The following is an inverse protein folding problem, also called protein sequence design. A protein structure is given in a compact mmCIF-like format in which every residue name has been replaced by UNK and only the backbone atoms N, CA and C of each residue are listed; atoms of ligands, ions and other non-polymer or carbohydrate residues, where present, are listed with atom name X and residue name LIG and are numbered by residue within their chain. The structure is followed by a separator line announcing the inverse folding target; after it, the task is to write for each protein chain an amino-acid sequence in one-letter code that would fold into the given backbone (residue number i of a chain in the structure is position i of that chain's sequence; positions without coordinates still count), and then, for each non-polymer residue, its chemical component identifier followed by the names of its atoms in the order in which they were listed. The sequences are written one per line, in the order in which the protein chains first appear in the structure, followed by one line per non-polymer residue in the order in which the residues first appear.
data_IF_889560715688
#
_entry.id   IF_889560715688
#
_cell.length_a   1.000
_cell.length_b   1.000
_cell.length_c   1.000
_cell.angle_alpha   90.00
_cell.angle_beta   90.00
_cell.angle_gamma   90.00
#
_symmetry.space_group_name_H-M   'P 1'
#
loop_
_entity.id
_entity.type
_entity.pdbx_description
1 polymer ?
#
# COMPACT_ATOMS: atom_id res chain seq x y z
N UNK A 1 -23.33 21.80 -44.65
CA UNK A 1 -25.20 20.86 -44.11
C UNK A 1 -25.55 22.81 -43.54
N UNK A 2 -25.33 23.53 -42.41
CA UNK A 2 -26.31 24.92 -42.11
C UNK A 2 -26.38 25.66 -42.71
N UNK A 3 -25.30 25.92 -43.62
CA UNK A 3 -25.65 27.10 -45.50
C UNK A 3 -26.11 26.34 -46.39
N UNK A 4 -26.12 25.38 -46.19
CA UNK A 4 -26.91 24.49 -47.58
C UNK A 4 -28.30 23.86 -47.48
N UNK A 5 -28.80 24.66 -45.82
CA UNK A 5 -30.38 23.83 -45.81
C UNK A 5 -31.73 24.93 -46.36
N UNK A 6 -30.98 25.37 -47.18
CA UNK A 6 -31.82 26.25 -48.12
C UNK A 6 -33.44 26.94 -47.69
N UNK A 7 -33.57 26.87 -46.54
CA UNK A 7 -34.57 27.37 -45.93
C UNK A 7 -35.97 26.10 -45.23
N UNK A 8 -35.17 24.94 -45.00
CA UNK A 8 -36.09 23.97 -44.29
C UNK A 8 -35.93 24.05 -43.21
N UNK A 9 -36.71 24.12 -41.83
CA UNK A 9 -36.38 24.86 -41.00
C UNK A 9 -36.31 23.45 -40.16
N UNK A 10 -36.58 22.26 -40.44
CA UNK A 10 -36.38 20.87 -39.64
C UNK A 10 -34.89 20.54 -39.97
N UNK A 11 -34.28 20.54 -41.32
CA UNK A 11 -32.90 20.31 -41.52
C UNK A 11 -32.09 21.19 -40.43
N UNK A 12 -32.60 22.52 -40.86
CA UNK A 12 -31.80 23.54 -39.53
C UNK A 12 -31.46 22.70 -38.44
N UNK A 13 -32.23 22.23 -37.84
CA UNK A 13 -32.79 21.81 -36.42
C UNK A 13 -32.07 20.72 -36.12
N UNK A 14 -32.25 20.10 -36.88
CA UNK A 14 -31.34 18.79 -37.21
C UNK A 14 -29.59 19.08 -37.33
N UNK A 15 -29.47 19.68 -37.83
CA UNK A 15 -28.39 19.83 -37.91
C UNK A 15 -27.35 20.68 -36.54
N UNK A 16 -28.35 21.66 -35.90
CA UNK A 16 -27.93 22.45 -35.17
C UNK A 16 -28.12 21.29 -33.53
N UNK A 17 -28.69 20.03 -33.58
CA UNK A 17 -28.89 19.25 -32.60
C UNK A 17 -27.54 18.18 -32.83
N UNK A 18 -27.09 18.21 -34.20
CA UNK A 18 -25.62 17.34 -34.61
C UNK A 18 -24.54 17.88 -33.56
N UNK A 19 -24.57 19.25 -34.59
CA UNK A 19 -23.49 19.91 -33.85
C UNK A 19 -23.60 20.04 -32.54
N UNK A 20 -24.70 20.31 -31.57
CA UNK A 20 -24.59 20.27 -30.10
C UNK A 20 -23.56 18.66 -29.43
N UNK A 21 -24.20 17.79 -29.92
CA UNK A 21 -23.85 16.46 -29.49
C UNK A 21 -22.50 16.30 -30.32
N UNK A 22 -22.07 16.41 -31.52
CA UNK A 22 -20.67 16.63 -31.82
C UNK A 22 -19.52 17.36 -30.91
N UNK A 23 -20.23 18.45 -30.40
CA UNK A 23 -19.48 19.36 -29.71
C UNK A 23 -19.16 18.79 -28.22
N UNK A 24 -20.33 18.03 -27.75
CA UNK A 24 -20.06 17.28 -26.23
C UNK A 24 -19.57 16.03 -26.36
N UNK A 25 -19.63 15.37 -27.16
CA UNK A 25 -18.86 14.27 -27.69
C UNK A 25 -17.34 14.36 -27.85
N UNK A 26 -17.33 15.98 -28.35
CA UNK A 26 -15.68 16.21 -28.79
C UNK A 26 -14.95 16.91 -27.40
N UNK A 27 -15.53 17.07 -26.63
CA UNK A 27 -15.41 17.72 -24.97
C UNK A 27 -15.03 16.49 -23.85
N UNK A 28 -16.00 15.67 -24.13
CA UNK A 28 -15.62 13.79 -23.29
C UNK A 28 -14.58 13.30 -23.68
N UNK A 29 -14.27 13.48 -25.46
CA UNK A 29 -12.91 13.00 -25.80
C UNK A 29 -11.30 13.79 -25.63
N UNK A 30 -11.43 14.31 -25.33
CA UNK A 30 -10.23 15.94 -24.91
C UNK A 30 -10.25 15.71 -23.54
N UNK A 31 -11.25 15.71 -22.79
CA UNK A 31 -10.62 14.77 -20.97
C UNK A 31 -10.26 13.78 -21.33
N UNK A 32 -11.01 12.85 -22.04
CA UNK A 32 -10.34 11.49 -21.84
C UNK A 32 -8.77 11.49 -22.23
N UNK A 33 -8.79 12.17 -23.33
CA UNK A 33 -7.10 12.54 -24.07
C UNK A 33 -6.22 12.74 -22.88
N UNK A 34 -7.00 13.84 -22.44
CA UNK A 34 -5.80 14.67 -21.23
C UNK A 34 -5.59 13.87 -20.12
N UNK A 35 -6.55 12.18 -19.56
CA UNK A 35 -6.54 11.55 -19.00
C UNK A 35 -5.34 10.57 -19.48
N UNK A 36 -5.72 10.45 -20.38
CA UNK A 36 -4.68 8.98 -21.19
C UNK A 36 -3.07 9.93 -21.52
N UNK A 37 -2.81 11.29 -21.41
CA UNK A 37 -1.60 11.75 -21.63
C UNK A 37 -0.99 12.08 -20.51
N UNK A 38 -1.26 11.30 -19.45
CA UNK A 38 -0.46 11.71 -17.82
C UNK A 38 0.33 10.69 -17.41
N UNK A 39 1.47 11.40 -17.34
CA UNK A 39 2.76 10.25 -16.86
C UNK A 39 2.26 9.00 -15.88
N UNK A 40 2.59 8.32 -17.02
CA UNK A 40 2.16 6.91 -15.68
C UNK A 40 3.03 6.73 -14.90
N UNK A 41 3.08 6.34 -13.55
CA UNK A 41 3.93 5.96 -12.34
C UNK A 41 4.56 4.32 -13.20
N UNK A 42 5.69 4.36 -13.48
CA UNK A 42 6.29 3.20 -13.49
C UNK A 42 5.73 1.82 -12.70
N UNK A 43 5.44 2.34 -11.32
CA UNK A 43 5.40 1.27 -9.83
C UNK A 43 3.54 0.86 -10.40
N UNK A 44 2.99 1.99 -10.98
CA UNK A 44 1.46 1.70 -11.25
C UNK A 44 1.15 0.13 -11.22
N UNK A 45 1.96 -0.67 -12.04
CA UNK A 45 1.40 -2.12 -12.60
C UNK A 45 2.07 -2.85 -11.73
N UNK A 46 2.77 -2.36 -10.26
CA UNK A 46 3.75 -3.35 -9.29
C UNK A 46 2.41 -4.02 -8.39
N UNK A 47 2.72 -5.07 -7.86
CA UNK A 47 1.94 -5.64 -6.31
C UNK A 47 2.89 -5.11 -5.86
N UNK A 48 1.96 -5.33 -4.37
CA UNK A 48 2.48 -4.02 -3.19
C UNK A 48 2.59 -4.99 -1.99
N UNK A 49 3.41 -4.53 -0.93
CA UNK A 49 2.97 -4.82 0.42
C UNK A 49 2.70 -3.73 1.31
N UNK A 50 1.88 -4.13 2.09
CA UNK A 50 0.82 -3.72 2.54
C UNK A 50 1.07 -4.03 4.15
N UNK A 51 1.45 -2.64 4.87
CA UNK A 51 1.83 -2.54 5.97
C UNK A 51 0.86 -2.19 7.09
N UNK A 52 0.55 -2.54 8.07
CA UNK A 52 -0.67 -2.25 9.34
C UNK A 52 -0.15 -1.84 10.38
N UNK A 53 0.00 -0.99 11.59
CA UNK A 53 0.59 -0.80 12.47
C UNK A 53 -0.48 -0.19 13.19
N UNK A 54 -1.35 -0.52 14.61
CA UNK A 54 -1.72 0.20 15.48
C UNK A 54 -0.86 1.52 16.06
N UNK A 55 -1.30 2.21 15.94
CA UNK A 55 -0.42 3.63 16.64
C UNK A 55 -1.16 3.94 17.82
N UNK A 56 -1.90 5.07 17.89
CA UNK A 56 -2.66 5.27 19.54
C UNK A 56 -4.06 5.35 19.38
N UNK A 57 -4.08 4.56 21.00
CA UNK A 57 -5.32 4.19 21.55
C UNK A 57 -5.26 2.15 21.93
N UNK A 58 -4.00 2.06 22.20
CA UNK A 58 -3.77 0.65 23.26
C UNK A 58 -4.54 -0.11 22.06
N UNK A 59 -5.42 -1.09 22.69
CA UNK A 59 -6.10 -2.53 22.16
C UNK A 59 -6.54 -1.96 21.31
N UNK A 60 -7.35 -1.09 21.60
CA UNK A 60 -8.80 -0.45 19.94
C UNK A 60 -7.92 -0.03 19.15
N UNK A 61 -6.93 0.36 18.98
CA UNK A 61 -5.84 0.71 17.74
C UNK A 61 -5.56 -0.62 17.04
N UNK A 62 -4.76 -1.40 18.46
CA UNK A 62 -4.87 -2.87 17.36
C UNK A 62 -5.98 -3.73 17.05
N UNK A 63 -7.43 -3.53 17.32
CA UNK A 63 -8.29 -3.78 16.77
C UNK A 63 -8.91 -3.67 15.98
N UNK A 64 -8.70 -1.93 15.54
CA UNK A 64 -9.02 -1.05 14.52
C UNK A 64 -7.97 -1.70 13.13
N UNK A 65 -6.54 -2.04 13.56
CA UNK A 65 -5.82 -2.52 12.58
C UNK A 65 -6.42 -3.66 11.86
N UNK A 66 -6.64 -4.69 12.64
CA UNK A 66 -7.54 -5.78 12.25
C UNK A 66 -8.97 -5.46 11.27
N UNK A 67 -9.69 -4.71 11.70
CA UNK A 67 -10.72 -3.98 11.22
C UNK A 67 -10.03 -3.83 9.13
N UNK A 68 -9.03 -2.72 9.49
CA UNK A 68 -8.76 -2.59 7.86
C UNK A 68 -7.68 -3.45 7.57
N UNK A 69 -7.20 -4.48 8.18
CA UNK A 69 -6.75 -5.85 7.55
C UNK A 69 -8.18 -6.29 6.68
N UNK A 70 -9.51 -6.80 7.72
CA UNK A 70 -10.38 -7.32 7.02
C UNK A 70 -11.03 -6.47 5.49
N UNK A 71 -10.92 -5.49 5.58
CA UNK A 71 -11.26 -4.32 4.71
C UNK A 71 -10.26 -4.30 3.36
N UNK A 72 -9.14 -4.36 3.74
CA UNK A 72 -8.40 -4.46 2.60
C UNK A 72 -8.30 -5.79 1.84
N UNK A 73 -8.57 -6.68 2.77
CA UNK A 73 -8.79 -8.20 2.26
C UNK A 73 -10.06 -8.42 1.06
N UNK A 74 -11.53 -8.20 1.81
CA UNK A 74 -12.49 -8.01 1.12
C UNK A 74 -12.67 -7.25 0.00
N UNK A 75 -11.39 -5.96 -0.19
CA UNK A 75 -11.26 -5.30 -1.55
C UNK A 75 -10.55 -5.50 -2.26
N UNK A 76 -9.71 -6.57 -1.86
CA UNK A 76 -8.81 -7.37 -3.08
C UNK A 76 -9.55 -8.32 -3.65
N UNK A 77 -10.35 -9.44 -2.79
CA UNK A 77 -11.35 -10.22 -3.14
C UNK A 77 -12.22 -9.66 -4.26
N UNK A 78 -12.73 -8.17 -4.02
CA UNK A 78 -13.46 -7.72 -5.05
C UNK A 78 -13.14 -7.72 -6.17
N UNK A 79 -11.94 -7.31 -6.19
CA UNK A 79 -10.63 -6.85 -8.00
C UNK A 79 -10.44 -7.98 -8.42
N UNK A 80 -10.61 -9.15 -7.70
CA UNK A 80 -9.78 -10.16 -8.05
C UNK A 80 -8.10 -10.48 -7.84
N UNK A 81 -7.99 -10.06 -6.85
CA UNK A 81 -6.64 -10.23 -6.29
C UNK A 81 -6.28 -10.71 -5.30
N UNK A 82 -4.90 -11.29 -5.63
CA UNK A 82 -4.54 -12.28 -4.70
C UNK A 82 -4.07 -11.48 -3.20
N UNK A 83 -4.29 -12.09 -1.66
CA UNK A 83 -4.49 -11.51 -0.64
C UNK A 83 -3.72 -12.53 0.34
N UNK A 84 -2.32 -12.12 0.69
CA UNK A 84 -1.40 -13.41 0.87
C UNK A 84 -0.57 -12.97 2.57
N UNK A 85 -1.19 -12.84 3.85
CA UNK A 85 -0.53 -11.96 4.65
C UNK A 85 0.52 -12.77 5.70
N UNK A 86 2.12 -12.01 4.89
CA UNK A 86 3.17 -12.57 5.29
C UNK A 86 3.21 -12.42 7.11
N UNK A 87 3.16 -11.81 7.73
CA UNK A 87 3.37 -12.04 9.08
C UNK A 87 2.06 -11.00 9.48
N UNK A 88 1.98 -11.16 11.19
CA UNK A 88 0.86 -10.62 11.90
C UNK A 88 1.75 -10.81 13.21
N UNK A 89 1.40 -9.95 14.01
CA UNK A 89 2.19 -10.01 15.61
C UNK A 89 0.59 -9.68 15.90
N UNK A 90 0.21 -10.33 17.18
CA UNK A 90 -1.09 -10.35 17.68
C UNK A 90 -0.93 -9.63 19.06
N UNK A 91 -2.13 -8.76 19.51
CA UNK A 91 -2.15 -8.79 20.74
C UNK A 91 -2.99 -9.48 21.24
N UNK A 92 -3.59 -9.58 23.13
CA UNK A 92 -3.57 -10.29 23.96
C UNK A 92 -4.95 -10.34 23.80
N UNK A 93 -6.17 -9.40 23.35
CA UNK A 93 -7.41 -9.09 23.05
C UNK A 93 -8.14 -9.51 20.95
N UNK A 94 -7.08 -10.08 20.38
CA UNK A 94 -7.45 -10.34 19.09
C UNK A 94 -7.10 -9.48 17.80
N UNK A 95 -6.47 -8.44 18.59
CA UNK A 95 -6.30 -7.29 17.53
C UNK A 95 -4.93 -7.72 17.08
N UNK A 96 -4.47 -6.42 16.15
CA UNK A 96 -2.80 -6.75 14.94
C UNK A 96 -1.72 -5.55 15.48
N UNK A 97 -1.53 -5.65 16.50
CA UNK A 97 0.05 -4.59 16.81
C UNK A 97 0.62 -3.96 15.34
N UNK A 98 1.28 -5.24 14.43
CA UNK A 98 1.27 -4.98 13.25
C UNK A 98 0.90 -5.93 12.69
N UNK A 99 0.53 -5.92 11.06
CA UNK A 99 0.58 -7.20 9.91
C UNK A 99 1.32 -6.72 8.42
N UNK A 100 1.68 -7.39 8.33
CA UNK A 100 2.35 -6.85 6.95
C UNK A 100 1.55 -8.61 5.84
N UNK A 101 1.17 -7.61 4.71
CA UNK A 101 0.28 -8.48 3.33
C UNK A 101 1.15 -8.30 2.67
N UNK A 102 1.01 -9.00 1.60
CA UNK A 102 1.36 -8.94 -0.48
C UNK A 102 -0.08 -9.36 -0.74
N UNK A 103 -0.23 -8.24 -1.69
CA UNK A 103 -1.64 -8.24 -2.44
C UNK A 103 -0.81 -8.06 -3.65
N UNK A 104 -1.18 -9.05 -5.00
CA UNK A 104 -0.72 -9.51 -5.80
C UNK A 104 -1.75 -8.94 -7.21
N UNK A 105 -1.72 -8.81 -7.82
CA UNK A 105 -2.62 -8.31 -9.14
C UNK A 105 -2.77 -7.53 -10.56
N UNK A 106 -3.68 -7.09 -10.66
CA UNK A 106 -3.64 -6.09 -11.89
C UNK A 106 -3.47 -4.82 -11.32
N UNK A 107 -2.77 -3.54 -11.42
CA UNK A 107 -2.68 -2.17 -11.44
C UNK A 107 -3.06 -1.89 -9.73
N UNK A 108 -2.30 -3.15 -9.07
CA UNK A 108 -2.73 -2.97 -7.43
C UNK A 108 -1.89 -1.43 -6.50
N UNK A 109 -0.89 -1.30 -6.97
CA UNK A 109 -0.29 -0.08 -6.70
C UNK A 109 -0.98 0.89 -6.79
N UNK A 110 -1.34 1.26 -8.14
CA UNK A 110 -2.40 2.28 -8.77
C UNK A 110 -3.45 2.72 -8.14
N UNK A 111 -4.05 1.61 -6.92
CA UNK A 111 -5.47 2.17 -7.16
C UNK A 111 -4.56 1.97 -5.37
N UNK A 112 -3.81 1.42 -4.79
CA UNK A 112 -3.74 1.70 -2.99
C UNK A 112 -2.63 2.54 -2.70
N UNK A 113 -1.59 3.23 -3.64
CA UNK A 113 -0.79 4.09 -3.34
C UNK A 113 -1.37 5.36 -2.38
N UNK A 114 -2.61 5.74 -2.26
CA UNK A 114 -2.69 6.77 -1.94
C UNK A 114 -3.10 6.49 -0.15
N UNK A 115 -3.22 5.44 0.30
CA UNK A 115 -3.94 4.53 0.94
C UNK A 115 -3.04 4.71 2.54
N UNK A 116 -1.51 4.62 1.96
CA UNK A 116 -0.35 5.09 3.30
C UNK A 116 -0.83 6.92 3.44
N UNK A 117 -0.68 6.13 5.41
CA UNK A 117 -0.63 7.25 6.12
C UNK A 117 -1.76 7.07 7.61
N UNK A 118 -1.98 8.02 7.82
CA UNK A 118 -2.92 7.75 9.26
C UNK A 118 -4.16 7.70 9.03
N UNK A 119 -4.84 6.62 9.66
CA UNK A 119 -5.80 6.30 9.25
C UNK A 119 -6.62 6.41 11.31
N UNK A 120 -7.52 7.36 11.43
CA UNK A 120 -8.65 7.39 12.48
C UNK A 120 -9.72 6.59 12.61
N UNK A 121 -10.26 6.12 13.79
CA UNK A 121 -11.38 5.78 13.74
C UNK A 121 -11.58 6.68 15.49
N UNK A 122 -13.50 6.87 15.26
CA UNK A 122 -14.00 7.74 16.26
C UNK A 122 -15.34 6.81 16.72
N UNK A 123 -14.79 5.94 17.82
CA UNK A 123 -16.50 4.91 18.18
C UNK A 123 -15.87 4.47 19.68
N UNK A 124 -17.26 4.07 20.18
CA UNK A 124 -17.15 3.53 21.55
C UNK A 124 -16.55 2.05 21.23
N UNK A 125 -15.30 1.70 22.33
CA UNK A 125 -14.14 0.73 21.86
C UNK A 125 -15.20 -0.15 22.66
N UNK A 126 -14.85 -1.75 22.40
CA UNK A 126 -15.45 -2.83 22.41
C UNK A 126 -14.72 -3.07 24.08
N UNK A 127 -13.74 -2.39 24.18
CA UNK A 127 -13.22 -2.13 26.00
C UNK A 127 -13.63 -1.35 26.55
N UNK A 128 -14.64 -0.52 26.22
CA UNK A 128 -14.70 0.77 26.96
C UNK A 128 -16.57 0.28 27.90
N UNK A 129 -16.77 0.30 28.83
CA UNK A 129 -17.50 -0.37 29.68
C UNK A 129 -18.68 1.22 30.07
N UNK A 130 -18.40 2.53 29.84
CA UNK A 130 -19.23 3.36 30.31
C UNK A 130 -19.63 4.40 28.72
N UNK A 131 -19.31 3.57 27.60
CA UNK A 131 -20.29 4.34 26.54
C UNK A 131 -19.43 5.26 25.32
N UNK A 132 -18.26 5.68 26.49
CA UNK A 132 -17.87 6.85 25.75
C UNK A 132 -16.61 6.42 24.38
N UNK A 133 -17.24 7.75 24.03
CA UNK A 133 -16.46 7.74 22.38
C UNK A 133 -14.55 8.27 22.31
N UNK A 134 -14.21 7.16 21.94
CA UNK A 134 -12.71 7.20 21.74
C UNK A 134 -12.00 7.29 20.31
N UNK A 135 -11.09 7.80 20.35
CA UNK A 135 -10.21 8.26 19.11
C UNK A 135 -9.06 7.07 18.88
N UNK A 136 -9.30 6.41 17.99
CA UNK A 136 -8.25 5.58 17.85
C UNK A 136 -7.09 5.25 16.29
N UNK A 137 -5.92 5.11 16.01
CA UNK A 137 -5.29 5.39 14.75
C UNK A 137 -4.46 4.28 14.89
N UNK A 138 -4.12 3.67 13.26
CA UNK A 138 -3.74 3.13 12.91
C UNK A 138 -2.87 3.68 11.56
N UNK A 139 -1.43 2.89 11.23
CA UNK A 139 -0.75 3.58 10.30
C UNK A 139 -1.08 2.80 8.96
N UNK A 140 -0.88 2.77 8.25
CA UNK A 140 -0.90 1.63 6.64
C UNK A 140 0.38 2.24 6.14
N UNK A 141 0.59 1.66 5.75
CA UNK A 141 1.96 2.23 4.67
C UNK A 141 2.24 0.90 3.33
N UNK A 142 2.12 1.46 2.08
CA UNK A 142 2.22 0.61 0.66
C UNK A 142 2.84 0.73 0.16
N UNK A 143 3.80 -0.18 0.04
CA UNK A 143 5.18 -0.05 -0.35
C UNK A 143 4.93 -1.41 -2.09
N UNK A 144 5.71 -0.67 -3.12
CA UNK A 144 5.55 -1.23 -4.23
C UNK A 144 6.39 -2.04 -3.92
N UNK A 145 6.22 -3.81 -4.76
CA UNK A 145 6.98 -5.02 -4.71
C UNK A 145 8.15 -4.21 -5.86
N UNK A 146 9.53 -4.95 -4.91
CA UNK A 146 10.92 -4.17 -5.64
C UNK A 146 11.31 -5.68 -6.15
N UNK A 147 11.72 -5.81 -7.16
CA UNK A 147 12.46 -7.38 -7.86
C UNK A 147 14.18 -6.97 -7.33
N UNK A 148 14.88 -8.34 -7.23
CA UNK A 148 16.19 -8.64 -6.79
C UNK A 148 16.83 -7.71 -8.04
N UNK A 149 16.52 -7.39 -9.18
CA UNK A 149 17.39 -6.77 -10.25
C UNK A 149 17.20 -5.10 -10.34
N UNK A 150 16.13 -4.81 -9.52
CA UNK A 150 15.55 -3.30 -9.32
C UNK A 150 16.83 -2.54 -8.49
N UNK A 151 16.88 -3.36 -7.60
CA UNK A 151 17.56 -3.03 -6.18
C UNK A 151 18.51 -4.25 -5.37
N UNK A 152 19.83 -3.86 -5.72
CA UNK A 152 20.56 -4.77 -5.32
C UNK A 152 21.26 -4.49 -3.89
N UNK A 153 21.04 -5.17 -2.84
CA UNK A 153 21.29 -4.76 -1.59
C UNK A 153 22.70 -5.21 -1.28
N UNK A 154 24.18 -4.89 -1.23
CA UNK A 154 24.97 -5.72 -1.09
C UNK A 154 25.16 -6.65 0.07
N UNK A 155 24.86 -7.91 0.01
CA UNK A 155 25.35 -9.15 1.19
C UNK A 155 25.89 -8.62 2.49
N UNK A 156 27.28 -7.54 2.28
CA UNK A 156 27.83 -7.29 3.56
C UNK A 156 27.24 -5.75 4.13
N UNK A 157 26.07 -5.55 3.67
CA UNK A 157 25.37 -4.54 4.29
C UNK A 157 23.90 -4.97 5.22
N UNK A 158 24.28 -6.59 4.98
CA UNK A 158 23.41 -6.93 6.01
C UNK A 158 23.35 -8.10 6.74
N UNK A 159 22.95 -7.68 7.94
CA UNK A 159 23.35 -9.00 9.03
C UNK A 159 21.83 -9.57 9.44
N UNK A 160 22.19 -11.33 9.30
CA UNK A 160 21.15 -12.09 9.21
C UNK A 160 21.61 -12.65 10.75
N UNK A 161 20.22 -12.44 11.70
CA UNK A 161 20.24 -13.33 13.08
C UNK A 161 19.08 -14.17 13.04
N UNK A 162 19.74 -15.82 13.12
CA UNK A 162 18.65 -16.76 13.15
C UNK A 162 18.58 -16.82 14.69
N UNK A 163 17.03 -17.75 15.39
CA UNK A 163 16.87 -17.56 16.54
C UNK A 163 15.45 -18.49 16.45
N UNK A 164 15.26 -19.18 17.51
CA UNK A 164 13.50 -19.53 18.05
C UNK A 164 12.93 -18.99 17.56
N UNK A 165 11.91 -19.38 16.95
CA UNK A 165 10.44 -18.83 16.96
C UNK A 165 9.72 -18.66 17.94
N UNK A 166 9.35 -17.46 18.57
CA UNK A 166 8.37 -17.34 19.45
C UNK A 166 6.91 -18.04 19.12
N UNK A 167 6.21 -18.82 20.21
CA UNK A 167 4.86 -18.76 20.07
C UNK A 167 4.87 -20.33 20.58
N UNK A 168 3.28 -21.02 20.69
CA UNK A 168 3.00 -21.98 20.98
C UNK A 168 2.82 -23.08 19.90
N UNK A 169 3.96 -23.74 20.05
CA UNK A 169 4.16 -25.05 19.03
C UNK A 169 4.75 -26.02 20.13
N UNK A 170 4.41 -27.30 19.10
CA UNK A 170 5.58 -28.57 19.70
C UNK A 170 6.78 -28.06 19.46
N UNK A 171 7.29 -29.62 20.09
CA UNK A 171 8.67 -30.03 20.28
C UNK A 171 9.60 -29.19 19.19
N UNK A 172 9.13 -28.96 17.71
CA UNK A 172 9.96 -29.06 16.59
C UNK A 172 10.63 -27.61 16.91
N UNK A 173 9.57 -26.59 17.39
CA UNK A 173 9.54 -24.95 17.35
C UNK A 173 10.59 -24.95 18.34
N UNK A 174 10.85 -25.56 19.58
CA UNK A 174 12.13 -25.14 21.01
C UNK A 174 13.36 -25.65 20.07
N UNK A 175 13.17 -26.73 19.19
CA UNK A 175 14.49 -27.33 19.09
C UNK A 175 15.13 -26.98 17.60
N UNK A 176 14.31 -26.11 16.51
CA UNK A 176 14.83 -25.44 15.12
C UNK A 176 14.87 -24.13 15.16
N UNK A 177 16.06 -23.21 15.14
CA UNK A 177 15.80 -22.13 14.64
C UNK A 177 15.38 -21.60 13.07
N UNK A 178 14.03 -21.63 13.10
CA UNK A 178 13.72 -21.33 12.03
C UNK A 178 12.80 -19.60 11.57
N UNK A 179 13.32 -19.18 13.00
CA UNK A 179 13.04 -17.57 12.62
C UNK A 179 14.58 -16.85 12.34
N UNK A 180 14.14 -15.75 11.47
CA UNK A 180 15.13 -15.00 10.78
C UNK A 180 14.57 -13.42 10.62
N UNK A 181 15.79 -12.91 11.52
CA UNK A 181 15.96 -11.33 11.91
C UNK A 181 17.09 -10.74 10.88
N UNK A 182 16.54 -9.62 9.68
CA UNK A 182 17.69 -9.30 9.11
C UNK A 182 17.62 -8.00 8.98
N UNK A 183 18.91 -6.94 9.38
CA UNK A 183 19.47 -5.82 9.58
C UNK A 183 20.09 -5.29 8.07
N UNK A 184 19.33 -3.78 7.67
CA UNK A 184 19.78 -3.31 6.80
C UNK A 184 21.14 -2.36 7.59
N UNK A 185 21.97 -2.53 7.60
CA UNK A 185 23.30 -2.31 8.74
C UNK A 185 23.39 -0.12 8.53
N UNK A 186 23.56 -0.14 7.32
CA UNK A 186 23.47 1.27 6.48
C UNK A 186 22.02 2.45 7.35
N UNK A 187 20.69 1.93 7.19
CA UNK A 187 19.64 2.50 7.59
C UNK A 187 19.26 1.85 8.81
N UNK A 188 19.51 0.70 8.91
CA UNK A 188 19.17 0.04 10.29
C UNK A 188 17.76 -0.16 10.76
N UNK A 189 17.16 -0.63 9.22
CA UNK A 189 16.13 -0.76 9.20
C UNK A 189 16.28 -2.52 9.42
N UNK A 190 14.87 -3.28 10.40
CA UNK A 190 15.11 -4.36 10.94
C UNK A 190 13.43 -5.30 9.88
N UNK A 191 13.79 -6.50 9.98
CA UNK A 191 12.89 -7.41 9.36
C UNK A 191 13.02 -8.57 10.41
N UNK A 192 11.64 -9.43 10.82
CA UNK A 192 11.80 -10.49 11.63
C UNK A 192 10.92 -11.09 10.77
N UNK A 193 11.23 -11.95 10.71
CA UNK A 193 10.35 -13.38 10.12
C UNK A 193 10.45 -14.78 10.73
N UNK A 194 9.45 -15.19 11.26
CA UNK A 194 9.11 -16.70 12.01
C UNK A 194 7.43 -17.40 11.32
N UNK A 195 6.76 -16.59 10.59
CA UNK A 195 5.36 -16.82 10.28
C UNK A 195 5.46 -18.85 9.54
N UNK A 196 6.72 -19.41 8.88
CA UNK A 196 7.15 -20.24 8.00
C UNK A 196 7.64 -21.22 8.83
N UNK A 197 7.76 -22.52 8.25
CA UNK A 197 7.96 -23.80 8.71
C UNK A 197 9.48 -23.88 8.61
N UNK A 198 9.66 -23.11 7.26
CA UNK A 198 11.07 -23.40 7.24
C UNK A 198 12.11 -22.25 7.31
N UNK A 199 13.55 -22.04 7.95
CA UNK A 199 14.14 -20.98 7.93
C UNK A 199 14.11 -20.70 6.61
N UNK A 200 14.56 -21.25 5.52
CA UNK A 200 15.20 -20.56 3.93
C UNK A 200 13.92 -20.04 3.52
N UNK A 201 12.50 -20.31 3.89
CA UNK A 201 11.24 -19.44 3.55
C UNK A 201 11.18 -18.07 4.47
N UNK A 202 11.09 -18.02 5.37
CA UNK A 202 11.75 -16.67 6.66
C UNK A 202 12.47 -15.96 5.58
N UNK A 203 13.55 -16.67 5.13
CA UNK A 203 14.72 -15.56 4.75
C UNK A 203 13.95 -14.72 3.52
N UNK A 204 13.86 -15.85 2.67
CA UNK A 204 13.32 -15.33 1.22
C UNK A 204 11.86 -14.24 1.76
N UNK A 205 11.19 -14.71 2.41
CA UNK A 205 9.95 -13.51 2.91
C UNK A 205 10.78 -12.16 3.54
N UNK A 206 11.70 -12.46 4.51
CA UNK A 206 11.96 -11.23 4.77
C UNK A 206 13.04 -11.02 3.96
N UNK A 207 13.88 -11.33 3.32
CA UNK A 207 14.66 -10.77 1.80
C UNK A 207 13.58 -9.59 1.19
N UNK A 208 12.63 -9.82 1.01
CA UNK A 208 11.30 -9.34 0.04
C UNK A 208 11.14 -7.97 1.01
N UNK A 209 10.66 -8.14 1.77
CA UNK A 209 10.32 -7.20 2.52
C UNK A 209 11.60 -6.00 2.89
N UNK A 210 12.72 -6.44 3.61
CA UNK A 210 13.91 -5.17 3.65
C UNK A 210 14.04 -4.55 2.24
N UNK A 211 14.14 -5.12 1.09
CA UNK A 211 14.41 -4.95 -0.10
C UNK A 211 13.09 -3.56 -0.23
N UNK A 212 12.13 -3.82 0.04
CA UNK A 212 10.92 -2.90 -0.19
C UNK A 212 11.29 -1.80 0.57
N UNK A 213 11.16 -1.76 2.16
CA UNK A 213 11.82 -0.93 3.37
C UNK A 213 12.53 0.03 2.57
N UNK A 214 14.00 -0.92 2.35
CA UNK A 214 15.02 0.21 2.52
C UNK A 214 15.13 0.75 0.39
N UNK A 215 14.34 0.49 -0.22
CA UNK A 215 13.87 0.93 -1.30
C UNK A 215 13.18 2.40 -1.34
N UNK A 216 11.48 2.21 -0.82
CA UNK A 216 10.84 3.34 0.33
C UNK A 216 11.26 3.97 0.89
N UNK A 217 12.65 3.93 1.57
CA UNK A 217 12.99 4.62 2.28
C UNK A 217 14.38 5.83 1.75
N UNK A 218 15.29 5.04 0.87
CA UNK A 218 15.76 5.85 -0.03
C UNK A 218 15.00 6.58 -0.99
N UNK A 219 14.15 6.29 -1.74
CA UNK A 219 12.83 7.33 -2.34
C UNK A 219 12.67 8.39 -1.50
N UNK A 220 12.02 8.01 -0.85
CA UNK A 220 11.38 9.28 0.09
C UNK A 220 12.41 10.39 0.76
N UNK A 221 13.69 10.00 0.99
CA UNK A 221 15.31 11.03 0.98
C UNK A 221 15.72 11.66 -0.09
N UNK A 222 15.16 11.09 -1.83
CA UNK A 222 15.28 11.82 -2.56
C UNK A 222 14.29 12.71 -2.77
N UNK A 223 12.96 12.18 -2.63
CA UNK A 223 11.73 13.72 -2.62
C UNK A 223 12.06 14.48 -1.21
N UNK A 224 12.22 14.15 -0.58
CA UNK A 224 12.72 15.66 0.66
C UNK A 224 13.91 16.22 -0.45
N UNK A 225 15.28 15.82 -0.64
CA UNK A 225 16.02 16.62 -1.39
C UNK A 225 15.63 17.18 -2.47
N UNK A 226 14.59 16.75 -3.42
CA UNK A 226 14.10 17.64 -4.36
C UNK A 226 12.80 18.67 -4.07
N UNK A 227 12.35 18.38 -3.36
CA UNK A 227 10.94 19.38 -2.33
C UNK A 227 12.31 20.59 -1.79
N UNK A 228 12.61 20.30 -1.21
CA UNK A 228 14.04 21.22 -0.62
C UNK A 228 14.58 21.93 -1.55
N UNK A 229 15.43 21.37 -2.87
CA UNK A 229 16.11 22.46 -4.34
C UNK A 229 14.64 23.08 -4.75
N UNK A 230 13.39 23.04 -4.75
CA UNK A 230 12.35 23.49 -5.68
C UNK A 230 11.89 24.86 -4.72
N UNK A 231 11.81 24.56 -3.13
CA UNK A 231 11.75 25.46 -2.59
C UNK A 231 12.76 26.43 -1.97
N UNK A 232 14.48 26.33 -2.41
CA UNK A 232 15.13 27.31 -2.36
C UNK A 232 15.50 28.50 -3.67
N UNK A 233 14.84 27.63 -4.63
CA UNK A 233 14.87 28.15 -5.71
C UNK A 233 14.03 29.42 -5.84
N UNK A 234 12.88 29.72 -5.07
CA UNK A 234 11.75 30.81 -5.26
C UNK A 234 12.06 31.46 -3.71
N UNK A 235 13.43 31.74 -2.69
CA UNK A 235 13.83 32.84 -2.07
C UNK A 235 14.67 33.75 -2.51
N UNK A 236 14.81 34.28 -4.32
CA UNK A 236 15.51 34.64 -4.65
C UNK A 236 14.75 35.97 -5.34
#
# INVERSE_FOLDING_TARGET
MIKESGGDADLEEMAKQELKDAKAEKEEYEEKLKILLLPKDPNDDKNIILEIRGAAGGDEAALFAGDLLTMYQKYAEAQGWRFEVMEASMNGVGGFKEVVAMVSGQSVYSKLKYESGAHRVQRVPVTESQGRVHTSTATVLVMPEVEEVEYDIDPKDLRVDIYHASGAGGQNVNKVATAVRIVHLPTNIKVEMQEERTQQKNREKAMKIIRARVADHFAQICLLYTSDAADDSLRV
#
